data_IF_348789997527
#
_entry.id   IF_348789997527
#
_cell.length_a   1.000
_cell.length_b   1.000
_cell.length_c   1.000
_cell.angle_alpha   90.00
_cell.angle_beta   90.00
_cell.angle_gamma   90.00
#
_symmetry.space_group_name_H-M   'P 1'
#
loop_
_entity.id
_entity.type
_entity.pdbx_description
1 polymer ?
#
# COMPACT_ATOMS: atom_id res chain seq x y z
N UNK A 1 4.24 5.71 -9.37
CA UNK A 1 3.60 6.54 -7.81
C UNK A 1 5.35 5.49 -7.58
N UNK A 2 6.01 6.24 -6.33
CA UNK A 2 7.27 5.23 -5.89
C UNK A 2 7.47 5.87 -4.30
N UNK A 3 7.72 4.60 -3.72
CA UNK A 3 7.83 5.19 -2.15
C UNK A 3 9.14 4.96 -1.86
N UNK A 4 9.98 5.78 -0.99
CA UNK A 4 11.35 5.55 -0.62
C UNK A 4 12.12 5.64 0.92
N UNK A 5 10.97 5.29 1.54
CA UNK A 5 10.99 5.04 2.66
C UNK A 5 10.61 6.24 3.30
N UNK A 6 10.62 7.19 3.08
CA UNK A 6 10.03 8.88 3.80
C UNK A 6 8.98 9.38 2.96
N UNK A 7 9.18 9.10 1.95
CA UNK A 7 8.02 9.81 0.83
C UNK A 7 7.74 9.06 -0.62
N UNK A 8 6.54 9.18 -0.74
CA UNK A 8 5.43 8.74 -1.42
C UNK A 8 5.67 9.98 -2.68
N UNK A 9 6.37 9.72 -3.69
CA UNK A 9 6.34 10.44 -4.75
C UNK A 9 4.91 9.98 -6.02
N UNK A 10 4.39 10.51 -6.32
CA UNK A 10 3.38 10.63 -7.53
C UNK A 10 3.55 11.39 -8.29
N UNK A 11 3.75 10.68 -9.52
CA UNK A 11 4.48 11.26 -10.60
C UNK A 11 3.36 11.65 -11.55
N UNK A 12 2.66 12.22 -12.14
CA UNK A 12 1.30 12.56 -13.12
C UNK A 12 2.17 13.03 -14.72
N UNK A 13 2.57 11.99 -15.59
CA UNK A 13 3.02 12.47 -17.07
C UNK A 13 2.17 13.05 -17.80
N UNK A 14 0.43 13.04 -17.73
CA UNK A 14 0.27 13.68 -18.17
C UNK A 14 -0.21 15.62 -18.02
N UNK A 15 0.12 16.00 -16.19
CA UNK A 15 -0.42 17.01 -15.92
C UNK A 15 1.46 17.51 -16.01
N UNK A 16 2.60 16.62 -16.19
CA UNK A 16 3.85 16.92 -15.90
C UNK A 16 4.37 17.34 -14.51
N UNK A 17 3.49 16.89 -13.18
CA UNK A 17 3.73 17.29 -11.96
C UNK A 17 3.79 16.01 -10.96
N UNK A 18 4.36 16.24 -10.53
CA UNK A 18 5.16 15.38 -9.27
C UNK A 18 4.43 15.88 -7.82
N UNK A 19 4.04 15.13 -7.20
CA UNK A 19 3.23 15.22 -5.92
C UNK A 19 3.97 14.62 -5.29
N UNK A 20 4.45 15.03 -3.72
CA UNK A 20 5.10 14.67 -2.60
C UNK A 20 4.24 14.74 -1.33
N UNK A 21 4.14 13.07 -1.12
CA UNK A 21 3.99 13.12 0.30
C UNK A 21 4.51 12.50 0.97
N UNK A 22 4.35 12.72 2.77
CA UNK A 22 5.38 11.85 3.40
C UNK A 22 4.86 10.27 3.59
N UNK A 23 4.75 9.35 3.62
CA UNK A 23 4.75 8.04 3.31
C UNK A 23 4.21 7.46 3.60
N UNK A 24 4.64 8.05 5.30
CA UNK A 24 3.30 7.25 6.58
C UNK A 24 2.18 7.66 6.53
N UNK A 25 2.02 8.54 6.07
CA UNK A 25 0.34 9.24 6.08
C UNK A 25 -0.53 8.25 4.55
N UNK A 26 0.51 8.04 3.22
CA UNK A 26 0.13 7.40 2.32
C UNK A 26 -0.73 5.70 2.64
N UNK A 27 0.41 5.08 3.00
CA UNK A 27 0.45 3.90 3.51
C UNK A 27 -0.44 3.26 3.99
N UNK A 28 -0.82 4.27 4.98
CA UNK A 28 -1.83 3.87 6.04
C UNK A 28 -3.27 4.14 5.71
N UNK A 29 -3.16 4.57 4.73
CA UNK A 29 -4.64 4.06 4.00
C UNK A 29 -4.40 2.83 2.57
N UNK A 30 -3.57 2.60 2.40
CA UNK A 30 -3.68 1.82 0.85
C UNK A 30 -3.39 0.72 1.50
N UNK A 31 -4.48 -0.67 0.39
CA UNK A 31 -4.00 -2.06 0.82
C UNK A 31 -2.70 -2.86 0.88
N UNK A 32 -1.82 -2.09 0.36
CA UNK A 32 -0.50 -2.83 0.55
C UNK A 32 -0.36 -2.63 1.96
N UNK A 33 -0.30 -2.01 2.60
CA UNK A 33 0.17 -2.04 3.99
C UNK A 33 -0.32 -3.32 4.52
N UNK A 34 -1.26 -3.98 4.23
CA UNK A 34 -1.00 -5.49 4.57
C UNK A 34 -0.22 -6.26 4.56
N UNK A 35 0.76 -6.12 3.42
CA UNK A 35 1.70 -7.08 2.85
C UNK A 35 2.72 -6.68 3.53
N UNK A 36 3.14 -5.22 4.45
CA UNK A 36 4.14 -5.33 5.43
C UNK A 36 3.50 -5.68 6.84
N UNK A 37 5.17 -6.52 6.73
CA UNK A 37 5.42 -7.33 8.00
C UNK A 37 5.63 -7.25 9.25
N UNK A 38 5.37 -5.61 9.53
CA UNK A 38 5.10 -5.34 10.48
C UNK A 38 3.93 -4.53 10.91
N UNK A 39 2.88 -4.36 10.08
CA UNK A 39 1.26 -4.24 10.43
C UNK A 39 0.90 -5.27 11.62
N UNK A 40 0.77 -4.83 13.03
CA UNK A 40 -0.59 -5.49 13.64
C UNK A 40 -1.89 -6.02 12.96
N UNK A 41 -2.01 -6.66 12.40
CA UNK A 41 -3.13 -6.85 11.61
C UNK A 41 -4.63 -6.78 12.88
N UNK A 42 -4.35 -7.22 13.62
CA UNK A 42 -5.05 -7.38 15.30
C UNK A 42 -5.90 -6.94 15.91
N UNK A 43 -5.06 -5.38 15.78
CA UNK A 43 -5.31 -4.03 16.49
C UNK A 43 -6.25 -3.07 15.71
N UNK A 44 -6.20 -3.76 14.15
CA UNK A 44 -6.77 -2.57 12.94
C UNK A 44 -8.22 -3.46 12.50
N UNK A 45 -7.86 -4.51 12.88
CA UNK A 45 -8.84 -5.64 11.75
C UNK A 45 -9.28 -6.98 12.54
N UNK A 46 -10.92 -7.24 12.16
CA UNK A 46 -11.26 -8.28 12.29
C UNK A 46 -11.28 -9.42 11.77
N UNK A 47 -10.59 -10.41 11.92
CA UNK A 47 -9.54 -11.52 11.00
C UNK A 47 -10.94 -12.19 11.32
N UNK A 48 -11.44 -12.76 10.20
CA UNK A 48 -12.32 -14.04 10.08
C UNK A 48 -11.71 -15.14 10.20
N UNK A 49 -12.04 -16.16 10.04
CA UNK A 49 -11.83 -17.50 10.19
C UNK A 49 -11.41 -17.98 8.43
N UNK A 50 -10.34 -19.21 8.63
CA UNK A 50 -10.11 -19.78 7.16
C UNK A 50 -11.04 -20.46 6.32
N UNK A 51 -11.23 -20.03 4.79
CA UNK A 51 -12.05 -20.27 4.48
C UNK A 51 -11.19 -21.24 3.16
N UNK A 52 -10.84 -22.13 2.53
CA UNK A 52 -10.49 -23.16 1.93
C UNK A 52 -11.56 -22.96 0.07
N UNK A 53 -10.98 -22.18 -0.39
CA UNK A 53 -11.51 -22.32 -1.67
C UNK A 53 -10.58 -21.74 -3.12
N UNK A 54 -10.98 -22.27 -3.94
CA UNK A 54 -10.16 -22.71 -5.47
C UNK A 54 -8.42 -22.62 -5.06
N UNK A 55 -8.66 -23.67 -4.34
CA UNK A 55 -7.06 -23.84 -4.25
C UNK A 55 -6.10 -22.96 -3.56
N UNK A 56 -6.75 -22.07 -2.42
CA UNK A 56 -6.44 -21.13 -1.79
C UNK A 56 -6.89 -21.29 -0.44
N UNK A 57 -6.31 -21.11 0.70
CA UNK A 57 -6.32 -20.91 1.73
C UNK A 57 -6.82 -19.29 1.68
N UNK A 58 -8.23 -18.93 2.42
CA UNK A 58 -9.25 -17.23 2.43
C UNK A 58 -9.21 -16.90 3.89
N UNK A 59 -8.54 -15.83 4.08
CA UNK A 59 -8.78 -14.75 5.06
C UNK A 59 -9.26 -13.60 4.77
N UNK A 60 -10.54 -12.91 5.89
CA UNK A 60 -11.16 -12.30 5.53
C UNK A 60 -10.63 -11.12 6.66
N UNK A 61 -10.41 -9.87 6.20
CA UNK A 61 -10.30 -8.74 7.03
C UNK A 61 -11.22 -7.30 7.45
N UNK A 62 -11.37 -7.41 7.93
CA UNK A 62 -12.63 -6.65 8.06
C UNK A 62 -12.42 -5.27 8.90
N UNK A 63 -11.82 -3.97 8.64
CA UNK A 63 -11.03 -3.17 9.68
C UNK A 63 -12.62 -2.30 10.49
N UNK A 64 -11.64 -2.67 11.78
CA UNK A 64 -12.26 -2.14 13.13
C UNK A 64 -13.10 -0.75 12.74
N UNK A 65 -12.39 0.21 12.49
CA UNK A 65 -12.69 1.47 11.78
C UNK A 65 -13.37 1.83 10.68
N UNK A 66 -14.70 2.37 10.54
CA UNK A 66 -15.87 2.66 9.48
C UNK A 66 -15.30 3.27 8.41
N UNK A 67 -13.76 4.59 8.97
CA UNK A 67 -13.87 5.87 7.76
C UNK A 67 -12.76 5.67 7.55
N UNK A 68 -12.85 3.86 6.71
CA UNK A 68 -11.39 3.53 5.70
C UNK A 68 -12.10 3.07 4.23
N UNK A 69 -11.16 3.16 3.63
CA UNK A 69 -11.73 3.38 1.96
C UNK A 69 -12.26 2.11 1.90
N UNK A 70 -11.76 1.12 2.10
CA UNK A 70 -12.10 -0.78 1.87
C UNK A 70 -12.89 -1.29 3.50
N UNK A 71 -14.09 -1.76 2.91
CA UNK A 71 -15.24 -2.19 4.14
C UNK A 71 -14.64 -3.37 4.50
N UNK A 72 -13.69 -4.54 3.16
CA UNK A 72 -13.37 -5.60 3.32
C UNK A 72 -12.72 -6.00 2.45
N UNK A 73 -11.46 -6.56 3.49
CA UNK A 73 -10.55 -7.79 2.27
C UNK A 73 -10.50 -8.61 2.70
N UNK A 74 -10.26 -9.43 1.77
CA UNK A 74 -10.04 -11.13 1.27
C UNK A 74 -8.70 -10.95 1.00
N UNK A 75 -7.74 -11.99 1.77
CA UNK A 75 -6.38 -12.56 1.14
C UNK A 75 -6.36 -13.84 0.75
N UNK A 76 -6.33 -14.51 -0.36
CA UNK A 76 -6.37 -15.79 -0.84
C UNK A 76 -4.78 -16.40 -1.12
N UNK A 77 -4.02 -16.96 0.40
CA UNK A 77 -2.85 -17.86 0.89
C UNK A 77 -2.82 -18.97 0.27
N UNK A 78 -1.37 -19.31 -0.90
CA UNK A 78 -0.88 -20.84 -0.67
C UNK A 78 0.23 -20.75 0.44
N UNK A 79 -0.14 -21.29 1.08
CA UNK A 79 0.77 -21.30 2.21
C UNK A 79 1.01 -20.17 2.87
N UNK A 80 2.71 -19.57 3.07
CA UNK A 80 2.55 -18.63 3.48
C UNK A 80 2.48 -17.17 2.45
N UNK A 81 2.20 -17.61 0.93
CA UNK A 81 2.18 -16.46 0.28
C UNK A 81 1.19 -15.87 -0.41
N UNK A 82 0.85 -14.82 -0.62
CA UNK A 82 -0.54 -14.27 -1.25
C UNK A 82 -0.64 -14.50 -2.73
N UNK A 83 -1.26 -14.64 -3.08
CA UNK A 83 -1.91 -14.97 -4.74
C UNK A 83 -2.80 -14.25 -4.95
N UNK A 84 -3.69 -14.26 -4.65
CA UNK A 84 -5.20 -13.30 -4.93
C UNK A 84 -5.39 -12.48 -3.30
N UNK A 85 -5.70 -11.20 -3.76
CA UNK A 85 -6.42 -10.15 -2.88
C UNK A 85 -7.86 -9.22 -3.44
N UNK A 86 -8.86 -9.70 -2.96
CA UNK A 86 -10.15 -8.92 -3.08
C UNK A 86 -10.35 -7.57 -2.07
N UNK A 87 -10.73 -6.40 -3.29
CA UNK A 87 -10.78 -5.48 -1.95
C UNK A 87 -12.65 -4.90 -2.00
N UNK A 88 -13.10 -4.84 -1.11
CA UNK A 88 -14.43 -4.19 -1.25
C UNK A 88 -14.63 -3.50 -0.74
N UNK A 89 -14.81 -1.70 -1.27
CA UNK A 89 -15.12 -0.12 -0.54
C UNK A 89 -16.58 -0.32 -0.31
N UNK A 90 -16.71 0.53 0.15
CA UNK A 90 -18.02 1.30 0.74
C UNK A 90 -18.99 1.67 -0.19
N UNK A 91 -18.47 1.95 -1.32
CA UNK A 91 -19.82 2.39 -2.58
C UNK A 91 -20.11 0.85 -3.18
N UNK A 92 -19.52 -0.11 -2.61
CA UNK A 92 -19.73 -2.01 -3.51
C UNK A 92 -18.86 -2.25 -4.54
N UNK A 93 -18.23 -1.54 -4.52
CA UNK A 93 -16.91 -1.74 -5.75
C UNK A 93 -15.97 -2.52 -5.49
N UNK A 94 -15.75 -3.67 -5.96
CA UNK A 94 -14.43 -4.91 -6.06
C UNK A 94 -13.49 -5.06 -6.53
N UNK A 95 -12.27 -4.43 -6.13
CA UNK A 95 -10.62 -4.36 -6.89
C UNK A 95 -10.46 -5.74 -6.47
N UNK A 96 -9.82 -6.95 -7.54
CA UNK A 96 -9.10 -7.90 -7.89
C UNK A 96 -7.86 -7.94 -8.29
N UNK A 97 -6.90 -8.34 -7.57
CA UNK A 97 -5.62 -8.45 -7.51
C UNK A 97 -4.91 -9.98 -7.74
N UNK A 98 -4.38 -10.65 -9.05
CA UNK A 98 -3.76 -11.45 -8.95
C UNK A 98 -2.38 -11.34 -8.80
N UNK A 99 -1.40 -11.91 -8.10
CA UNK A 99 0.11 -12.28 -7.84
C UNK A 99 0.46 -12.82 -8.58
N UNK A 100 1.09 -13.11 -10.09
CA UNK A 100 2.01 -14.13 -10.90
C UNK A 100 3.45 -13.74 -10.92
N UNK A 101 4.40 -14.77 -11.16
CA UNK A 101 5.78 -14.36 -10.88
C UNK A 101 6.11 -13.82 -9.51
N UNK A 102 5.88 -14.43 -8.59
CA UNK A 102 6.21 -13.38 -7.54
C UNK A 102 7.41 -13.84 -6.77
N UNK A 103 8.32 -13.40 -6.98
CA UNK A 103 9.79 -13.83 -6.17
C UNK A 103 10.23 -13.74 -4.88
N UNK A 104 10.33 -14.14 -3.71
CA UNK A 104 10.70 -13.66 -2.08
C UNK A 104 11.77 -13.67 -2.02
N UNK A 105 12.14 -12.55 -1.15
CA UNK A 105 13.73 -12.50 -0.87
C UNK A 105 14.71 -12.53 -2.13
N UNK A 106 14.18 -11.83 -3.00
CA UNK A 106 14.96 -11.79 -4.24
C UNK A 106 15.89 -10.13 -4.09
N UNK A 107 16.92 -10.09 -4.52
CA UNK A 107 17.88 -8.64 -3.93
C UNK A 107 17.17 -7.82 -4.88
N UNK A 108 16.40 -6.92 -4.29
CA UNK A 108 16.39 -5.52 -4.99
C UNK A 108 17.35 -4.29 -5.17
N UNK A 109 17.41 -3.88 -6.32
CA UNK A 109 18.96 -2.88 -6.60
C UNK A 109 17.88 -1.52 -5.56
N UNK A 110 18.46 -0.93 -4.59
CA UNK A 110 18.02 0.17 -4.48
C UNK A 110 18.03 1.65 -4.73
N UNK A 111 18.54 1.52 -6.19
CA UNK A 111 18.39 2.61 -7.10
C UNK A 111 16.85 2.37 -7.36
N UNK A 112 16.35 1.97 -7.67
CA UNK A 112 14.50 1.42 -7.71
C UNK A 112 13.76 1.92 -7.12
N UNK A 113 14.41 2.26 -5.30
CA UNK A 113 13.66 2.90 -4.79
C UNK A 113 13.70 4.56 -5.05
N UNK A 114 14.54 5.10 -5.81
CA UNK A 114 15.39 6.63 -5.92
C UNK A 114 14.36 7.51 -7.20
N UNK A 115 13.29 7.77 -7.08
CA UNK A 115 12.96 8.65 -7.66
C UNK A 115 13.34 10.06 -8.08
N UNK A 116 13.78 10.33 -9.24
CA UNK A 116 14.57 11.77 -9.72
C UNK A 116 13.45 12.54 -10.30
N UNK A 117 12.80 13.89 -10.46
CA UNK A 117 11.99 14.31 -10.87
C UNK A 117 12.77 15.01 -12.58
N UNK A 118 11.37 14.25 -13.61
CA UNK A 118 12.04 14.79 -14.66
C UNK A 118 12.07 16.51 -14.93
N UNK A 119 13.27 16.58 -15.87
CA UNK A 119 13.61 18.42 -15.65
C UNK A 119 12.13 18.96 -16.45
N UNK A 120 11.95 20.15 -15.57
CA UNK A 120 10.76 20.79 -16.38
C UNK A 120 9.37 20.88 -15.53
N UNK A 121 9.21 19.41 -14.88
CA UNK A 121 8.36 18.71 -13.95
C UNK A 121 8.17 19.87 -12.97
N UNK A 122 6.89 20.10 -12.69
CA UNK A 122 6.45 20.82 -10.89
C UNK A 122 6.21 19.91 -9.75
N UNK A 123 6.87 20.41 -8.92
CA UNK A 123 6.87 19.07 -7.82
C UNK A 123 6.23 20.24 -6.69
N UNK A 124 5.27 19.33 -6.13
CA UNK A 124 3.99 19.98 -5.00
C UNK A 124 4.54 19.00 -3.96
N UNK A 125 4.54 19.84 -2.72
CA UNK A 125 4.63 19.25 -1.83
C UNK A 125 6.06 18.69 -1.06
N UNK A 126 6.92 19.11 -1.77
CA UNK A 126 8.40 19.32 -1.43
C UNK A 126 8.91 20.25 -0.29
N UNK A 127 7.87 20.19 1.16
CA UNK A 127 8.37 21.23 2.39
C UNK A 127 9.42 20.80 3.01
N UNK A 128 10.34 21.45 2.85
CA UNK A 128 11.63 21.27 3.85
C UNK A 128 11.10 20.92 5.47
N UNK A 129 11.60 20.03 5.83
CA UNK A 129 11.39 19.77 7.25
C UNK A 129 11.67 20.92 7.41
N UNK A 130 11.16 22.00 8.51
CA UNK A 130 11.79 22.92 8.85
C UNK A 130 12.47 22.64 10.76
N UNK A 131 13.42 23.04 11.03
CA UNK A 131 14.21 22.58 11.69
C UNK A 131 13.40 23.19 13.40
N UNK A 132 13.40 22.59 14.46
CA UNK A 132 12.81 22.85 15.39
C UNK A 132 13.54 24.49 15.89
N UNK A 133 12.32 25.56 16.16
CA UNK A 133 12.67 26.87 16.44
C UNK A 133 13.28 26.88 17.45
N UNK A 134 14.25 26.79 18.11
CA UNK A 134 14.65 26.82 19.84
C UNK A 134 13.97 28.10 20.13
N UNK A 135 13.33 27.55 21.56
CA UNK A 135 12.79 28.97 22.45
C UNK A 135 14.16 30.11 22.98
#
# INVERSE_FOLDING_TARGET
ILADGQRLWIYDEELEQVTVKPQRDALGAAPIALLDRRAELGDEFDVKGVVHQDGLDWITLEPRVRDTEFVRVRMGLKGAVVRRMELLDQFGQTTRIAFSDLRLNAPIDSEVFRFHPPEGVDVLGLQEVQPPTRP
#
